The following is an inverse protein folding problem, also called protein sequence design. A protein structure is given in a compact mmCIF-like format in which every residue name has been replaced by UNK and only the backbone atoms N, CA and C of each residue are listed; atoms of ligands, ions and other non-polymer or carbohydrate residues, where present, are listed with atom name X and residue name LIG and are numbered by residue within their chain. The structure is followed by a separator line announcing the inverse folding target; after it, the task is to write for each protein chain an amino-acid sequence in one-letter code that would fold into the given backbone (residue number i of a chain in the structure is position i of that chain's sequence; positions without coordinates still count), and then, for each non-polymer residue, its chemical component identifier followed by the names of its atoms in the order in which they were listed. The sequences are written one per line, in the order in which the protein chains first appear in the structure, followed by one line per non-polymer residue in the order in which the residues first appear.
data_IF_430057702958
#
_entry.id   IF_430057702958
#
_cell.length_a   1.000
_cell.length_b   1.000
_cell.length_c   1.000
_cell.angle_alpha   90.00
_cell.angle_beta   90.00
_cell.angle_gamma   90.00
#
_symmetry.space_group_name_H-M   'P 1'
#
loop_
_entity.id
_entity.type
_entity.pdbx_description
1 polymer ?
#
# COMPACT_ATOMS: atom_id res chain seq x y z
N UNK A 1 3.37 4.25 13.55
CA UNK A 1 3.59 4.44 12.31
C UNK A 1 4.51 4.11 11.69
N UNK A 2 4.05 3.61 10.40
CA UNK A 2 4.61 2.43 9.63
C UNK A 2 4.90 3.35 8.02
N UNK A 3 5.90 3.38 7.91
CA UNK A 3 6.49 3.74 6.13
C UNK A 3 6.48 2.76 5.38
N UNK A 4 6.00 3.66 4.09
CA UNK A 4 5.93 2.89 2.88
C UNK A 4 7.07 2.98 2.16
N UNK A 5 7.80 2.18 1.33
CA UNK A 5 8.44 2.46 0.26
C UNK A 5 8.02 1.92 -1.02
N UNK A 6 8.51 2.56 -2.06
CA UNK A 6 8.16 1.36 -3.78
C UNK A 6 9.14 0.21 -3.18
N UNK A 7 8.91 -0.69 -3.21
CA UNK A 7 9.93 -1.95 -3.68
C UNK A 7 10.94 -2.16 -4.54
N UNK A 8 10.75 -1.61 -5.21
CA UNK A 8 11.45 -1.97 -7.02
C UNK A 8 12.69 -0.95 -6.33
N UNK A 9 12.28 0.35 -6.27
CA UNK A 9 12.92 1.75 -6.11
C UNK A 9 13.59 2.14 -4.97
N UNK A 10 13.00 1.41 -4.06
CA UNK A 10 13.58 2.25 -2.61
C UNK A 10 12.79 3.37 -2.36
N UNK A 11 12.01 4.31 -3.60
CA UNK A 11 11.64 5.84 -3.24
C UNK A 11 10.56 5.54 -2.08
N UNK A 12 10.71 6.58 -1.09
CA UNK A 12 9.63 6.78 0.25
C UNK A 12 8.50 7.29 -0.66
N UNK A 13 7.35 6.47 -0.15
CA UNK A 13 6.05 6.56 -0.41
C UNK A 13 5.01 7.88 0.67
N UNK A 14 5.25 7.46 1.92
CA UNK A 14 4.61 8.07 2.88
C UNK A 14 4.46 7.31 4.10
N UNK A 15 4.15 7.61 5.03
CA UNK A 15 3.94 6.64 6.35
C UNK A 15 2.19 6.56 5.94
N UNK A 16 1.60 5.66 7.32
CA UNK A 16 0.43 5.17 7.13
C UNK A 16 0.22 5.11 8.73
N UNK A 17 -1.05 4.79 9.11
CA UNK A 17 -1.09 4.09 10.12
C UNK A 17 -1.37 2.70 10.66
N UNK A 18 -1.67 2.36 11.92
CA UNK A 18 -1.70 0.71 12.09
C UNK A 18 -3.38 0.57 11.58
N UNK A 19 -3.97 1.46 11.91
CA UNK A 19 -5.69 0.99 11.26
C UNK A 19 -5.63 1.03 9.42
N UNK A 20 -4.59 1.52 8.49
CA UNK A 20 -4.33 1.59 7.31
C UNK A 20 -3.97 0.46 6.44
N UNK A 21 -2.74 -0.15 7.62
CA UNK A 21 -1.80 -1.44 7.39
C UNK A 21 -2.40 -2.92 7.77
N UNK A 22 -3.34 -2.60 8.72
CA UNK A 22 -4.23 -3.56 8.84
C UNK A 22 -5.64 -4.09 7.77
N UNK A 23 -6.31 -2.57 7.19
CA UNK A 23 -7.02 -2.75 5.70
C UNK A 23 -5.94 -2.97 4.90
N UNK A 24 -5.01 -3.06 4.48
CA UNK A 24 -4.05 -3.71 3.44
C UNK A 24 -3.98 -5.15 3.79
N UNK A 25 -3.80 -5.60 4.99
CA UNK A 25 -4.16 -6.90 4.99
C UNK A 25 -4.84 -7.51 5.16
N UNK A 26 -6.11 -6.66 5.22
CA UNK A 26 -7.00 -7.34 5.21
C UNK A 26 -7.95 -7.11 4.00
N UNK A 27 -6.92 -6.48 2.99
CA UNK A 27 -7.83 -6.96 1.57
C UNK A 27 -6.45 -7.34 0.83
N UNK A 28 -5.19 -7.61 0.72
CA UNK A 28 -4.32 -7.52 -0.08
C UNK A 28 -3.59 -9.32 0.44
N UNK A 29 -3.38 -10.70 -0.09
CA UNK A 29 -3.17 -11.30 -0.44
C UNK A 29 -1.50 -11.48 -0.12
N UNK A 30 -1.07 -12.19 1.03
CA UNK A 30 0.18 -12.25 1.26
C UNK A 30 0.85 -13.76 0.58
N UNK A 31 1.93 -13.57 0.34
CA UNK A 31 2.86 -14.93 -0.72
C UNK A 31 3.23 -15.89 0.61
N UNK A 32 3.79 -14.97 1.85
CA UNK A 32 3.72 -15.69 2.79
C UNK A 32 3.23 -14.75 4.11
N UNK A 33 2.84 -15.11 5.41
CA UNK A 33 2.71 -14.69 6.46
C UNK A 33 3.66 -13.69 7.17
N UNK A 34 4.84 -13.83 6.49
CA UNK A 34 6.35 -12.86 7.24
C UNK A 34 6.83 -12.05 6.57
N UNK A 35 5.71 -11.32 5.17
CA UNK A 35 6.22 -10.54 4.02
C UNK A 35 5.69 -9.49 4.90
N UNK A 36 6.41 -8.36 4.00
CA UNK A 36 6.03 -7.14 4.44
C UNK A 36 5.91 -6.12 3.35
N UNK A 37 5.38 -6.86 2.23
CA UNK A 37 5.16 -6.35 0.97
C UNK A 37 3.69 -6.58 0.33
N UNK A 38 3.31 -5.93 -1.00
CA UNK A 38 2.40 -6.12 -1.57
C UNK A 38 2.30 -5.83 -2.72
N UNK A 39 2.26 -6.61 -3.84
CA UNK A 39 1.99 -6.28 -5.10
C UNK A 39 0.58 -5.37 -5.41
N UNK A 40 0.57 -4.02 -5.82
CA UNK A 40 -0.93 -3.83 -6.20
C UNK A 40 -1.13 -3.24 -7.89
N UNK A 41 -2.08 -3.48 -8.38
CA UNK A 41 -2.49 -3.08 -9.65
C UNK A 41 -3.50 -1.89 -9.88
N UNK A 42 -3.74 -0.63 -10.58
CA UNK A 42 -4.80 -0.27 -10.59
C UNK A 42 -6.40 -0.19 -10.51
N UNK A 43 -7.04 -1.49 -11.07
CA UNK A 43 -7.99 -2.19 -10.32
C UNK A 43 -7.73 -2.48 -9.21
N UNK A 44 -7.36 -2.92 -8.29
CA UNK A 44 -7.36 -3.08 -6.89
C UNK A 44 -7.44 -1.68 -6.02
N UNK A 45 -6.55 -0.49 -6.37
CA UNK A 45 -6.63 0.25 -5.71
C UNK A 45 -7.93 1.28 -5.59
N UNK A 46 -8.73 1.22 -7.20
CA UNK A 46 -10.24 2.00 -7.29
C UNK A 46 -11.13 0.48 -6.96
N UNK A 47 -10.92 -0.64 -6.53
CA UNK A 47 -11.59 -1.28 -5.64
C UNK A 47 -11.43 -0.56 -4.25
N UNK A 48 -10.44 -0.41 -3.89
CA UNK A 48 -10.24 0.11 -2.19
C UNK A 48 -11.27 1.45 -2.10
N UNK A 49 -11.15 2.46 -3.06
CA UNK A 49 -12.01 3.55 -3.02
C UNK A 49 -13.84 3.81 -3.06
N UNK A 50 -13.95 2.42 -4.34
CA UNK A 50 -15.10 1.79 -4.40
C UNK A 50 -15.68 0.97 -2.92
N UNK A 51 -14.91 0.14 -2.06
CA UNK A 51 -15.75 -0.16 -0.66
C UNK A 51 -15.24 0.99 0.26
N UNK A 52 -14.80 1.96 0.53
CA UNK A 52 -14.78 2.90 1.36
C UNK A 52 -13.57 2.72 1.86
N UNK A 53 -12.29 2.47 1.59
CA UNK A 53 -11.10 2.47 2.24
C UNK A 53 -11.11 4.29 2.31
N UNK A 54 -9.92 4.24 3.48
CA UNK A 54 -9.23 5.69 4.37
C UNK A 54 -8.88 6.14 2.63
N UNK A 55 -9.14 7.95 2.68
CA UNK A 55 -9.30 8.51 1.28
C UNK A 55 -7.48 9.02 1.13
N UNK A 56 -6.84 9.23 2.52
CA UNK A 56 -5.61 9.18 2.52
C UNK A 56 -4.49 8.41 2.18
N UNK A 57 -5.24 7.23 2.58
CA UNK A 57 -4.48 5.99 2.20
C UNK A 57 -4.58 5.29 0.64
N UNK A 58 -5.87 5.78 -0.12
CA UNK A 58 -5.55 5.53 -1.46
C UNK A 58 -5.46 6.98 -2.23
N UNK A 59 -5.54 8.08 -1.80
CA UNK A 59 -4.44 9.12 -2.72
C UNK A 59 -3.27 8.56 -2.43
N UNK A 60 -2.63 8.33 -0.99
CA UNK A 60 -0.98 7.62 -1.51
C UNK A 60 -0.66 7.24 -1.91
N UNK A 61 -1.02 6.06 -2.36
CA UNK A 61 -1.28 4.46 -3.36
C UNK A 61 -0.95 5.27 -4.74
N UNK A 62 -2.37 6.02 -5.50
CA UNK A 62 -2.78 6.57 -6.63
C UNK A 62 -1.83 7.60 -6.56
N UNK A 63 -1.28 8.29 -5.87
CA UNK A 63 0.15 9.05 -6.00
C UNK A 63 1.71 8.45 -6.46
N UNK A 64 1.75 7.30 -5.40
CA UNK A 64 2.76 6.61 -5.87
C UNK A 64 2.84 5.77 -6.82
N UNK A 65 1.60 4.87 -7.26
CA UNK A 65 1.24 4.62 -8.69
C UNK A 65 1.70 5.33 -9.79
N UNK A 66 1.26 6.41 -9.73
CA UNK A 66 1.41 7.07 -10.74
C UNK A 66 0.97 7.19 -12.23
N UNK A 67 1.92 7.14 -13.28
CA UNK A 67 1.58 6.52 -14.44
C UNK A 67 1.76 5.11 -14.63
N UNK A 68 2.55 4.30 -14.12
CA UNK A 68 2.71 3.02 -13.61
C UNK A 68 1.27 2.04 -13.65
N UNK A 69 1.00 0.70 -13.94
CA UNK A 69 -0.05 0.25 -14.19
C UNK A 69 0.01 -0.83 -12.93
N UNK A 70 1.25 -0.45 -12.42
CA UNK A 70 1.59 -1.98 -10.84
C UNK A 70 2.32 -1.56 -10.35
N UNK A 71 2.55 -1.63 -8.60
CA UNK A 71 3.13 -1.23 -8.03
C UNK A 71 3.31 -1.88 -6.65
N UNK A 72 4.59 -2.13 -6.25
CA UNK A 72 4.83 -2.96 -5.09
C UNK A 72 5.66 -2.14 -3.79
N UNK A 73 4.80 -2.57 -2.93
CA UNK A 73 4.51 -1.61 -1.84
C UNK A 73 5.66 -2.31 -0.58
N UNK A 74 6.52 -1.87 -0.44
CA UNK A 74 6.84 -2.60 1.27
C UNK A 74 6.74 -1.74 2.47
N UNK A 75 6.27 -2.20 3.73
CA UNK A 75 5.67 -1.64 4.77
C UNK A 75 6.70 -2.06 5.89
N UNK A 76 7.55 -0.86 6.73
CA UNK A 76 7.92 -1.03 8.22
C UNK A 76 7.99 0.14 9.10
N UNK A 77 7.45 -1.35 10.20
CA UNK A 77 7.49 0.09 11.45
C UNK A 77 8.26 0.70 11.71
N UNK A 78 8.37 2.10 11.89
CA UNK A 78 9.34 3.13 12.46
C UNK A 78 9.46 2.82 14.15
N UNK A 79 11.13 2.22 14.66
CA UNK A 79 10.89 2.41 15.69
C UNK A 79 10.65 3.47 16.73
#
# INVERSE_FOLDING_TARGET
MIKLSNKETGAFIGHISEQQLQYLIDNLVEEHDADQDYWLNRTQIETFKASGADAELVNLLETAMGEADELEILWQHQG
#
